data_IF_736182166096
#
_entry.id   IF_736182166096
#
_cell.length_a   1.000
_cell.length_b   1.000
_cell.length_c   1.000
_cell.angle_alpha   90.00
_cell.angle_beta   90.00
_cell.angle_gamma   90.00
#
_symmetry.space_group_name_H-M   'P 1'
#
loop_
_entity.id
_entity.type
_entity.pdbx_description
1 polymer ?
#
# COMPACT_ATOMS: atom_id res chain seq x y z
N UNK A 1 22.53 -2.78 -21.63
CA UNK A 1 23.14 -4.31 -20.44
C UNK A 1 22.31 -3.39 -19.31
N UNK A 2 21.36 -4.92 -18.96
CA UNK A 2 20.58 -4.87 -17.93
C UNK A 2 21.85 -4.46 -16.51
N UNK A 3 21.28 -3.32 -15.29
CA UNK A 3 21.87 -2.91 -14.19
C UNK A 3 22.28 -4.21 -13.59
N UNK A 4 23.15 -4.72 -13.05
CA UNK A 4 22.65 -5.79 -12.23
C UNK A 4 22.73 -5.45 -10.63
N UNK A 5 22.79 -4.49 -10.05
CA UNK A 5 22.45 -4.30 -8.91
C UNK A 5 21.37 -3.03 -8.88
N UNK A 6 20.38 -3.17 -9.50
CA UNK A 6 18.99 -2.09 -10.00
C UNK A 6 18.63 -2.49 -8.45
N UNK A 7 18.64 -3.72 -8.16
CA UNK A 7 17.12 -3.87 -6.70
C UNK A 7 18.25 -2.83 -5.41
N UNK A 8 19.36 -3.32 -5.14
CA UNK A 8 19.88 -1.95 -4.56
C UNK A 8 19.98 -0.98 -4.71
N UNK A 9 20.23 -0.22 -5.57
CA UNK A 9 20.10 0.98 -6.28
C UNK A 9 18.53 1.71 -5.97
N UNK A 10 17.49 0.91 -6.40
CA UNK A 10 16.04 1.34 -6.04
C UNK A 10 15.65 1.53 -4.37
N UNK A 11 16.32 0.24 -3.41
CA UNK A 11 16.42 0.14 -1.93
C UNK A 11 16.84 1.63 -1.33
N UNK A 12 18.36 1.58 -1.79
CA UNK A 12 18.96 2.78 -1.57
C UNK A 12 17.73 4.20 -1.84
N UNK A 13 17.07 4.46 -2.80
CA UNK A 13 16.58 5.31 -3.02
C UNK A 13 15.40 5.42 -2.38
N UNK A 14 14.72 4.59 -1.80
CA UNK A 14 13.98 4.04 -0.64
C UNK A 14 14.16 4.55 0.63
N UNK A 15 15.31 4.10 0.98
CA UNK A 15 15.88 4.03 2.59
C UNK A 15 16.05 5.28 2.80
N UNK A 16 16.74 6.33 1.88
CA UNK A 16 16.94 8.00 1.88
C UNK A 16 15.57 8.60 2.49
N UNK A 17 14.52 8.37 2.08
CA UNK A 17 13.49 8.34 2.74
C UNK A 17 13.47 8.44 4.54
N UNK A 18 14.17 7.70 5.44
CA UNK A 18 14.80 8.46 6.50
C UNK A 18 13.30 8.04 7.51
N UNK A 19 12.28 7.50 7.24
CA UNK A 19 10.96 7.60 7.93
C UNK A 19 10.22 8.53 7.57
N UNK A 20 10.23 9.67 6.74
CA UNK A 20 9.39 10.70 6.15
C UNK A 20 8.37 9.84 5.62
N UNK A 21 7.06 10.39 6.09
CA UNK A 21 5.48 9.68 4.99
C UNK A 21 5.83 10.54 4.30
N UNK A 22 6.51 10.03 2.91
CA UNK A 22 5.94 10.21 1.54
C UNK A 22 4.19 10.21 0.96
N UNK A 23 4.07 11.15 1.17
CA UNK A 23 2.68 10.78 -0.27
C UNK A 23 2.15 9.46 0.36
N UNK A 24 1.35 9.06 1.61
CA UNK A 24 0.84 8.44 1.95
C UNK A 24 1.56 7.16 1.70
N UNK A 25 2.93 6.97 1.74
CA UNK A 25 3.57 5.63 1.29
C UNK A 25 3.62 5.32 -0.11
N UNK A 26 3.60 6.29 -0.95
CA UNK A 26 3.65 6.01 -2.74
C UNK A 26 5.04 6.12 -3.10
N UNK A 27 6.34 6.09 -2.22
CA UNK A 27 7.90 5.73 -2.46
C UNK A 27 8.07 4.53 -2.49
N UNK A 28 7.10 3.70 -0.92
CA UNK A 28 7.51 2.01 -0.66
C UNK A 28 6.65 1.24 -2.26
N UNK A 29 5.69 1.81 -2.12
CA UNK A 29 4.48 1.16 -3.38
C UNK A 29 5.30 1.01 -4.75
N UNK A 30 6.08 2.40 -5.05
CA UNK A 30 6.09 1.96 -6.42
C UNK A 30 7.98 1.98 -6.56
N UNK A 31 8.52 1.88 -5.52
CA UNK A 31 9.96 0.55 -5.23
C UNK A 31 9.86 -0.43 -5.25
N UNK A 32 8.49 -1.01 -4.36
CA UNK A 32 8.31 -2.66 -4.32
C UNK A 32 8.12 -3.24 -5.76
N UNK A 33 6.62 -2.31 -6.39
CA UNK A 33 6.72 -2.87 -8.20
C UNK A 33 8.03 -2.50 -8.56
N UNK A 34 9.31 -1.43 -9.00
CA UNK A 34 9.92 -1.87 -9.56
C UNK A 34 11.30 -2.89 -9.27
N UNK A 35 11.58 -3.13 -8.13
CA UNK A 35 12.44 -4.54 -7.37
C UNK A 35 11.23 -5.63 -7.86
N UNK A 36 9.88 -5.62 -7.53
CA UNK A 36 9.22 -7.15 -8.27
C UNK A 36 9.80 -7.06 -9.97
N UNK A 37 9.48 -5.90 -10.55
CA UNK A 37 9.16 -6.20 -11.67
C UNK A 37 10.82 -6.34 -12.71
N UNK A 38 11.66 -5.95 -12.28
CA UNK A 38 13.00 -6.38 -12.40
C UNK A 38 13.75 -7.26 -11.99
N UNK A 39 13.26 -8.15 -10.72
CA UNK A 39 13.47 -9.26 -10.43
C UNK A 39 12.97 -10.41 -11.72
N UNK A 40 11.48 -9.75 -12.51
CA UNK A 40 10.71 -10.66 -12.93
C UNK A 40 11.18 -10.58 -14.84
N UNK A 41 11.38 -9.44 -14.92
CA UNK A 41 12.08 -9.26 -16.30
C UNK A 41 13.24 -7.96 -16.39
N UNK A 42 14.99 -9.45 -16.12
CA UNK A 42 15.83 -8.71 -15.52
C UNK A 42 16.18 -7.58 -17.01
N UNK A 43 16.12 -7.84 -17.90
CA UNK A 43 16.48 -7.01 -18.70
C UNK A 43 15.82 -5.93 -19.45
N UNK A 44 14.75 -5.67 -18.05
CA UNK A 44 13.92 -4.17 -18.08
C UNK A 44 14.57 -3.27 -17.38
N UNK A 45 15.33 -3.58 -16.30
CA UNK A 45 16.48 -3.04 -15.31
C UNK A 45 17.74 -2.14 -16.37
N UNK A 46 17.17 -1.07 -17.48
CA UNK A 46 18.09 -0.42 -18.05
C UNK A 46 18.71 0.37 -17.11
N UNK A 47 19.74 0.74 -17.22
CA UNK A 47 20.03 2.08 -16.78
C UNK A 47 19.31 3.42 -16.77
N UNK A 48 18.76 4.24 -17.75
CA UNK A 48 17.46 4.92 -17.27
C UNK A 48 16.64 4.65 -16.99
N UNK A 49 16.05 3.31 -16.75
CA UNK A 49 14.92 2.98 -16.52
C UNK A 49 15.34 3.22 -14.48
N UNK A 50 16.26 2.54 -14.48
CA UNK A 50 16.52 2.25 -12.99
C UNK A 50 17.11 3.64 -12.19
N UNK A 51 17.48 4.43 -13.09
CA UNK A 51 17.85 6.16 -12.81
C UNK A 51 16.25 6.59 -12.79
N UNK A 52 15.55 6.65 -13.52
CA UNK A 52 13.89 6.80 -13.82
C UNK A 52 13.40 6.66 -12.74
N UNK A 53 13.46 5.80 -11.92
CA UNK A 53 12.56 5.30 -10.79
C UNK A 53 13.70 5.53 -9.82
N UNK A 54 14.71 5.82 -9.39
CA UNK A 54 14.98 6.23 -8.56
C UNK A 54 14.62 7.61 -8.20
N UNK A 55 15.08 8.11 -9.28
CA UNK A 55 14.42 9.59 -9.06
C UNK A 55 13.51 9.83 -9.12
N UNK A 56 11.87 9.31 -9.59
CA UNK A 56 10.74 9.24 -9.18
C UNK A 56 10.35 9.01 -7.47
N UNK A 57 11.15 7.78 -6.47
CA UNK A 57 11.37 7.49 -5.60
C UNK A 57 11.76 8.74 -4.65
N UNK A 58 12.78 9.66 -5.31
CA UNK A 58 13.23 10.75 -4.43
C UNK A 58 12.11 11.92 -4.64
N UNK A 59 11.76 12.03 -5.64
CA UNK A 59 10.12 13.18 -6.21
C UNK A 59 9.04 13.22 -4.76
N UNK A 60 9.06 12.20 -4.22
CA UNK A 60 7.67 12.36 -3.49
C UNK A 60 8.26 13.02 -2.33
N UNK A 61 7.13 13.61 -1.93
CA UNK A 61 6.88 14.63 -1.05
C UNK A 61 6.77 14.06 0.41
N UNK A 62 7.17 15.05 1.65
CA UNK A 62 6.29 14.66 3.14
C UNK A 62 4.85 14.96 2.43
N UNK A 63 3.90 13.81 3.54
CA UNK A 63 2.68 14.00 3.64
C UNK A 63 1.85 14.10 5.47
N UNK A 64 1.59 14.98 5.91
CA UNK A 64 1.45 14.47 7.61
C UNK A 64 2.32 13.79 7.83
N UNK A 65 3.79 14.41 8.18
CA UNK A 65 4.55 14.10 8.68
C UNK A 65 4.67 14.50 10.08
N UNK A 66 3.82 13.70 11.04
CA UNK A 66 3.61 13.77 12.51
C UNK A 66 4.90 12.93 12.84
N UNK A 67 5.11 12.89 14.43
CA UNK A 67 5.39 11.95 15.01
C UNK A 67 4.65 10.95 15.01
N UNK A 68 4.92 9.73 15.32
CA UNK A 68 4.15 8.58 15.03
C UNK A 68 3.76 8.12 16.83
N UNK A 69 2.79 7.88 16.88
CA UNK A 69 2.47 7.35 18.19
C UNK A 69 3.11 6.41 18.73
N UNK A 70 3.03 6.12 20.09
CA UNK A 70 4.29 5.32 20.64
C UNK A 70 3.36 4.05 20.67
N UNK A 71 2.27 4.16 20.77
CA UNK A 71 0.86 2.58 20.81
C UNK A 71 1.17 2.43 19.39
N UNK A 72 1.54 2.63 18.16
CA UNK A 72 1.63 1.54 16.79
C UNK A 72 2.83 1.66 16.65
N UNK A 73 2.77 -0.02 17.27
CA UNK A 73 3.76 -1.19 17.15
C UNK A 73 3.47 -2.25 15.46
N UNK A 74 3.71 -1.83 14.82
CA UNK A 74 3.26 -2.82 13.75
C UNK A 74 4.24 -4.13 13.57
N UNK A 75 3.86 -5.29 13.49
CA UNK A 75 4.55 -7.06 13.62
C UNK A 75 5.87 -6.33 12.36
N UNK A 76 6.66 -7.36 13.10
CA UNK A 76 7.57 -7.12 12.16
C UNK A 76 7.34 -7.69 10.90
N UNK A 77 7.58 -7.13 9.18
CA UNK A 77 7.21 -7.13 8.23
C UNK A 77 7.87 -8.62 7.52
N UNK A 78 8.82 -9.29 8.04
CA UNK A 78 9.41 -10.41 8.02
C UNK A 78 8.49 -11.40 8.32
N UNK A 79 7.77 -11.31 9.42
CA UNK A 79 5.93 -12.12 9.79
C UNK A 79 4.81 -11.47 8.84
N UNK A 80 5.21 -12.22 8.01
CA UNK A 80 4.08 -11.96 6.96
C UNK A 80 2.93 -11.93 7.22
N UNK A 81 2.73 -12.95 8.43
CA UNK A 81 1.46 -13.09 8.46
C UNK A 81 0.71 -12.37 9.53
N UNK A 82 1.60 -12.05 10.54
CA UNK A 82 1.15 -11.10 11.84
C UNK A 82 0.95 -9.71 11.08
N UNK A 83 2.30 -9.28 10.39
CA UNK A 83 2.22 -8.24 9.34
C UNK A 83 0.75 -7.52 8.71
N UNK A 84 0.36 -8.69 8.08
CA UNK A 84 -0.60 -8.84 7.14
C UNK A 84 -2.23 -8.74 8.36
N UNK A 85 -1.97 -9.58 8.87
CA UNK A 85 -3.60 -9.38 9.74
C UNK A 85 -3.86 -7.86 10.43
N UNK A 86 -2.07 -7.24 11.03
CA UNK A 86 -2.44 -5.65 11.54
C UNK A 86 -2.88 -4.99 10.42
N UNK A 87 -2.01 -5.14 9.12
CA UNK A 87 -2.48 -4.16 8.34
C UNK A 87 -3.91 -4.27 7.76
N UNK A 88 -4.66 -5.11 7.29
CA UNK A 88 -5.88 -5.50 7.12
C UNK A 88 -7.09 -4.21 8.27
N UNK A 89 -6.36 -5.47 10.39
CA UNK A 89 -7.62 -4.67 10.51
C UNK A 89 -7.07 -3.02 10.52
N UNK A 90 -6.24 -2.91 10.62
CA UNK A 90 -5.86 -1.19 10.39
C UNK A 90 -6.70 -0.68 9.01
N UNK A 91 -6.83 -1.44 8.31
CA UNK A 91 -7.48 -0.61 7.01
C UNK A 91 -9.00 -0.83 6.92
N UNK A 92 -9.51 -1.75 7.74
CA UNK A 92 -10.81 -2.30 8.07
C UNK A 92 -11.28 -1.26 9.17
N UNK A 93 -10.70 -0.64 10.45
CA UNK A 93 -10.67 0.33 11.55
C UNK A 93 -11.25 1.68 10.42
N UNK A 94 -10.25 1.57 9.71
CA UNK A 94 -9.95 3.25 8.32
C UNK A 94 -11.58 2.80 8.02
N UNK A 95 -12.07 1.71 7.32
CA UNK A 95 -12.89 2.23 6.28
C UNK A 95 -14.24 2.82 7.75
N UNK A 96 -14.61 2.05 8.90
CA UNK A 96 -15.61 2.75 9.50
C UNK A 96 -14.99 4.10 9.65
N UNK A 97 -14.31 4.33 10.13
CA UNK A 97 -13.61 6.09 10.95
C UNK A 97 -13.56 6.79 9.80
N UNK A 98 -13.74 6.45 8.57
CA UNK A 98 -13.90 7.96 7.48
C UNK A 98 -14.80 7.38 6.49
N UNK A 99 -15.78 6.95 6.92
CA UNK A 99 -17.08 6.79 6.32
C UNK A 99 -17.80 8.54 5.70
N UNK A 100 -17.65 8.37 4.14
CA UNK A 100 -17.94 10.05 3.95
C UNK A 100 -16.73 10.39 3.68
N UNK A 101 -16.20 10.04 3.52
CA UNK A 101 -14.58 11.06 2.80
C UNK A 101 -13.69 10.19 2.14
N UNK A 102 -13.92 8.95 1.65
CA UNK A 102 -13.96 8.00 0.17
C UNK A 102 -12.83 6.84 0.69
N UNK A 103 -12.66 6.45 -0.24
CA UNK A 103 -11.64 4.77 -0.18
C UNK A 103 -10.41 5.04 0.12
N UNK A 104 -9.60 6.80 0.22
CA UNK A 104 -8.43 6.94 0.06
C UNK A 104 -7.40 6.32 1.05
N UNK A 105 -7.67 6.67 2.47
CA UNK A 105 -7.10 5.70 3.40
C UNK A 105 -6.95 4.40 3.77
N UNK A 106 -8.24 4.01 3.49
CA UNK A 106 -8.24 2.45 3.81
C UNK A 106 -7.52 1.72 2.73
N UNK A 107 -7.51 2.04 1.16
CA UNK A 107 -6.91 1.87 -0.08
C UNK A 107 -5.69 2.14 0.72
N UNK A 108 -5.11 3.41 0.82
CA UNK A 108 -3.48 3.73 1.16
C UNK A 108 -2.63 2.65 1.95
N UNK A 109 -3.72 2.74 3.43
CA UNK A 109 -3.45 1.46 4.20
C UNK A 109 -2.92 0.28 3.82
N UNK A 110 -3.94 -0.30 2.71
CA UNK A 110 -3.41 -1.82 2.32
C UNK A 110 -2.14 -1.79 1.43
N UNK A 111 -2.50 -0.43 0.71
CA UNK A 111 -1.24 -0.82 -0.29
C UNK A 111 0.67 -0.36 -0.16
N UNK A 112 -0.16 0.74 0.71
CA UNK A 112 1.13 0.51 2.01
C UNK A 112 1.79 -0.52 2.36
N UNK A 113 1.02 -1.00 3.44
CA UNK A 113 1.30 -2.47 4.51
C UNK A 113 1.78 -3.14 3.01
N UNK A 114 0.84 -3.52 2.16
CA UNK A 114 1.51 -4.84 1.28
C UNK A 114 2.51 -4.69 0.90
N UNK A 115 3.33 -3.75 0.05
CA UNK A 115 4.45 -3.27 -0.07
C UNK A 115 5.24 -3.57 0.52
N UNK A 116 5.27 -3.40 2.03
CA UNK A 116 6.25 -3.61 2.74
C UNK A 116 6.27 -4.96 2.98
N UNK A 117 4.85 -5.89 3.57
CA UNK A 117 5.16 -7.02 3.42
C UNK A 117 5.77 -7.92 1.89
N UNK A 118 5.50 -7.75 0.75
CA UNK A 118 5.59 -7.42 -0.40
C UNK A 118 7.23 -7.73 -0.38
N UNK A 119 8.06 -6.43 -0.13
CA UNK A 119 9.48 -6.34 0.19
C UNK A 119 10.19 -7.36 0.76
N UNK A 120 10.00 -7.75 2.12
CA UNK A 120 10.10 -8.35 2.95
C UNK A 120 10.13 -9.92 2.79
N UNK A 121 8.87 -10.36 2.14
CA UNK A 121 9.13 -11.59 1.05
C UNK A 121 9.84 -12.28 0.12
N UNK A 122 9.90 -11.04 -0.51
CA UNK A 122 11.17 -10.86 -1.64
C UNK A 122 12.63 -11.24 -0.93
N UNK A 123 12.72 -11.05 0.22
CA UNK A 123 13.92 -10.88 1.00
C UNK A 123 14.71 -9.40 1.04
N UNK A 124 14.00 -8.63 0.58
CA UNK A 124 13.77 -6.95 0.76
C UNK A 124 14.05 -6.52 2.16
N UNK A 125 14.23 -7.45 3.59
CA UNK A 125 13.80 -6.85 4.82
C UNK A 125 14.08 -5.52 5.30
N UNK A 126 15.19 -5.58 4.49
CA UNK A 126 16.17 -3.80 5.33
C UNK A 126 15.51 -2.85 4.93
N UNK A 127 14.81 -3.22 3.51
CA UNK A 127 14.07 -1.83 3.01
C UNK A 127 12.81 -1.60 3.42
N UNK A 128 12.08 -2.70 3.51
CA UNK A 128 10.51 -2.36 3.96
C UNK A 128 11.13 -2.08 6.05
N UNK A 129 11.61 -2.20 6.37
CA UNK A 129 12.19 -2.03 7.84
C UNK A 129 12.40 -0.58 7.75
N UNK A 130 13.68 -0.02 6.74
CA UNK A 130 13.68 1.26 6.59
C UNK A 130 12.28 2.13 6.44
N UNK A 131 11.19 1.74 5.90
CA UNK A 131 9.72 2.24 6.01
C UNK A 131 9.05 2.42 7.26
N UNK A 132 8.94 1.68 8.17
CA UNK A 132 8.46 1.69 9.19
C UNK A 132 8.20 2.70 10.19
N UNK A 133 8.86 4.03 10.18
CA UNK A 133 8.50 4.78 11.08
C UNK A 133 7.49 5.91 10.05
N UNK A 134 7.44 5.67 8.83
CA UNK A 134 6.95 6.05 8.02
C UNK A 134 5.34 5.67 7.60
N UNK A 135 5.40 4.08 7.58
CA UNK A 135 4.03 3.22 8.06
C UNK A 135 3.55 4.13 9.41
N UNK A 136 4.27 3.37 10.66
CA UNK A 136 3.80 3.96 11.78
C UNK A 136 2.96 5.20 11.91
N UNK A 137 3.65 6.17 10.89
CA UNK A 137 3.14 7.61 11.25
C UNK A 137 1.42 7.54 10.04
N UNK A 138 1.45 6.75 9.11
CA UNK A 138 0.56 6.37 8.35
C UNK A 138 -0.62 6.12 9.02
N UNK A 139 -0.57 5.23 10.02
CA UNK A 139 -1.12 4.38 10.95
C UNK A 139 -1.47 5.71 11.82
N UNK A 140 -0.81 6.36 12.12
CA UNK A 140 -1.09 7.49 13.46
C UNK A 140 -2.29 8.31 12.97
N UNK A 141 -1.97 8.62 11.41
CA UNK A 141 -2.61 10.02 10.87
C UNK A 141 -4.46 9.13 10.96
N UNK A 142 -4.17 7.97 10.37
CA UNK A 142 -5.49 7.30 9.95
C UNK A 142 -5.90 6.94 11.46
N UNK A 143 -5.66 6.54 12.69
CA UNK A 143 -6.00 6.17 14.02
C UNK A 143 -6.67 7.87 14.60
N UNK A 144 -6.02 8.87 14.11
CA UNK A 144 -7.16 10.18 14.02
C UNK A 144 -8.08 10.32 13.44
N UNK A 145 -8.70 9.86 12.75
CA UNK A 145 -9.85 10.15 11.56
C UNK A 145 -9.65 11.65 11.06
N UNK A 146 -10.92 11.94 10.62
CA UNK A 146 -11.10 12.79 9.83
C UNK A 146 -10.82 14.14 10.38
N UNK A 147 -10.21 14.70 9.97
CA UNK A 147 -9.88 16.45 10.87
C UNK A 147 -10.73 17.56 10.24
N UNK A 148 -10.94 18.79 11.22
CA UNK A 148 -11.41 19.99 10.60
C UNK A 148 -11.29 20.45 9.15
N UNK A 149 -12.23 20.52 7.94
CA UNK A 149 -11.40 20.74 6.98
C UNK A 149 -10.99 19.48 5.47
N UNK A 150 -11.18 18.51 6.27
CA UNK A 150 -10.95 17.40 5.29
C UNK A 150 -12.18 17.06 4.18
N UNK A 151 -11.72 17.03 2.73
CA UNK A 151 -12.43 16.81 1.76
C UNK A 151 -13.50 15.64 2.04
N UNK A 152 -14.70 16.20 1.62
CA UNK A 152 -15.81 14.81 2.24
C UNK A 152 -15.45 14.35 0.47
N UNK A 153 -16.27 13.24 0.25
CA UNK A 153 -16.09 12.21 -0.45
C UNK A 153 -16.94 11.38 -0.69
N UNK A 154 -18.00 11.37 -1.39
CA UNK A 154 -18.89 10.19 -1.69
C UNK A 154 -18.44 8.98 -1.73
N UNK A 155 -19.02 7.89 -0.64
CA UNK A 155 -18.58 6.25 -0.84
C UNK A 155 -18.97 5.62 -2.12
N UNK A 156 -18.46 4.58 -2.38
CA UNK A 156 -18.66 3.95 -3.27
C UNK A 156 -20.22 3.73 -2.82
N UNK A 157 -21.37 3.23 -3.67
CA UNK A 157 -22.61 2.55 -3.95
C UNK A 157 -22.29 0.63 -3.43
N UNK A 158 -23.10 0.49 -2.73
CA UNK A 158 -22.66 -0.89 -1.68
C UNK A 158 -23.04 -1.93 -2.84
N UNK A 159 -22.25 -2.97 -2.70
CA UNK A 159 -22.12 -3.77 -4.11
C UNK A 159 -21.65 -5.11 -3.51
N UNK A 160 -22.03 -6.18 -3.99
CA UNK A 160 -22.10 -7.69 -3.73
C UNK A 160 -20.64 -7.90 -4.81
N UNK A 161 -21.10 -7.18 -6.02
CA UNK A 161 -19.50 -7.98 -7.41
C UNK A 161 -18.44 -7.87 -5.99
N UNK A 162 -17.07 -8.17 -6.90
CA UNK A 162 -15.87 -8.72 -6.29
C UNK A 162 -14.92 -8.43 -7.70
N UNK A 163 -13.71 -8.30 -7.46
CA UNK A 163 -12.23 -8.24 -8.58
C UNK A 163 -12.38 -9.77 -8.89
N UNK A 164 -12.70 -11.14 -8.16
CA UNK A 164 -12.57 -11.85 -8.63
C UNK A 164 -14.12 -12.18 -10.02
N UNK A 165 -14.99 -11.67 -10.02
CA UNK A 165 -16.29 -11.30 -10.55
C UNK A 165 -15.77 -11.11 -12.23
N UNK A 166 -16.23 -11.86 -12.82
CA UNK A 166 -16.12 -10.93 -14.01
C UNK A 166 -17.28 -10.15 -14.50
N UNK A 167 -18.31 -9.82 -13.73
CA UNK A 167 -19.45 -8.75 -14.04
C UNK A 167 -18.86 -7.18 -13.51
N UNK A 168 -18.24 -8.02 -12.34
CA UNK A 168 -17.20 -6.65 -11.37
C UNK A 168 -16.34 -5.65 -12.93
N UNK A 169 -16.08 -5.87 -13.32
CA UNK A 169 -15.22 -5.92 -14.18
C UNK A 169 -15.95 -5.11 -15.81
N UNK A 170 -17.02 -6.05 -15.87
CA UNK A 170 -17.84 -5.60 -16.78
C UNK A 170 -18.66 -4.07 -16.94
N UNK A 171 -19.37 -4.08 -15.62
CA UNK A 171 -19.52 -2.93 -14.79
C UNK A 171 -18.74 -1.79 -14.70
N UNK A 172 -17.38 -2.19 -14.24
CA UNK A 172 -16.41 -0.80 -14.56
C UNK A 172 -16.21 0.18 -15.70
N UNK A 173 -16.20 -1.56 -16.32
CA UNK A 173 -16.04 -0.78 -18.47
C UNK A 173 -14.30 -0.10 -18.69
N UNK A 174 -14.24 0.55 -19.43
CA UNK A 174 -13.21 0.98 -20.45
C UNK A 174 -12.91 2.47 -19.60
N UNK A 175 -12.67 2.50 -18.23
CA UNK A 175 -12.80 3.45 -17.45
C UNK A 175 -11.35 3.79 -17.03
N UNK A 176 -10.68 3.62 -17.70
CA UNK A 176 -8.73 3.37 -18.32
C UNK A 176 -8.18 5.21 -17.51
N UNK A 177 -8.51 5.82 -16.82
CA UNK A 177 -8.28 6.89 -16.03
C UNK A 177 -7.96 6.89 -14.27
N UNK A 178 -8.21 5.66 -13.81
CA UNK A 178 -8.39 5.51 -12.41
C UNK A 178 -8.06 4.44 -12.32
N UNK A 179 -7.35 3.69 -13.45
CA UNK A 179 -6.73 2.01 -13.36
C UNK A 179 -5.52 2.22 -11.80
N UNK A 180 -5.13 2.89 -11.80
CA UNK A 180 -4.17 2.79 -10.11
C UNK A 180 -4.62 2.18 -9.31
N UNK A 181 -6.24 3.07 -8.60
CA UNK A 181 -7.00 2.49 -7.36
C UNK A 181 -7.99 1.15 -7.59
N UNK A 182 -8.41 1.07 -8.84
CA UNK A 182 -9.07 0.40 -9.10
C UNK A 182 -8.06 -1.16 -9.28
N UNK A 183 -6.86 -1.27 -9.81
CA UNK A 183 -6.41 -2.70 -9.44
C UNK A 183 -5.27 -2.74 -8.39
N UNK A 184 -4.79 -1.43 -7.55
CA UNK A 184 -3.67 -1.85 -7.11
C UNK A 184 -4.66 -2.49 -5.60
N UNK A 185 -5.74 -1.42 -5.30
CA UNK A 185 -6.62 -1.69 -3.86
C UNK A 185 -7.28 -3.20 -4.11
N UNK A 186 -7.91 -3.94 -5.15
CA UNK A 186 -7.71 -5.66 -5.10
C UNK A 186 -6.54 -6.06 -4.38
N UNK A 187 -5.76 -5.78 -5.40
CA UNK A 187 -4.61 -6.68 -5.05
C UNK A 187 -3.78 -6.62 -4.48
N UNK A 188 -3.64 -5.45 -3.56
CA UNK A 188 -2.69 -5.61 -2.09
C UNK A 188 -4.39 -5.95 -1.15
N UNK A 189 -5.60 -6.09 -0.97
CA UNK A 189 -6.51 -7.07 -0.66
C UNK A 189 -6.26 -8.22 -0.01
N UNK A 190 -6.55 -8.81 -1.74
CA UNK A 190 -6.33 -10.75 -1.47
C UNK A 190 -5.39 -10.79 -1.27
N UNK A 191 -3.87 -10.14 -1.41
CA UNK A 191 -2.91 -10.69 -1.57
C UNK A 191 -2.34 -10.72 0.21
N UNK A 192 -2.83 -9.60 0.74
CA UNK A 192 -2.86 -9.50 2.69
C UNK A 192 -3.61 -10.88 2.97
N UNK A 193 -5.06 -10.91 2.41
CA UNK A 193 -5.99 -11.68 3.32
C UNK A 193 -5.62 -13.34 2.59
N UNK A 194 -4.55 -13.65 2.05
CA UNK A 194 -3.78 -14.64 1.57
C UNK A 194 -3.07 -15.11 2.50
N UNK A 195 -1.87 -13.68 3.00
CA UNK A 195 -0.68 -14.08 3.81
C UNK A 195 -1.49 -14.09 5.11
N UNK A 196 -2.20 -13.59 5.29
CA UNK A 196 -2.82 -12.99 6.75
C UNK A 196 -3.63 -14.83 7.49
N UNK A 197 -4.51 -15.36 6.48
CA UNK A 197 -4.84 -16.94 6.84
C UNK A 197 -5.80 -16.84 7.75
N UNK A 198 -6.75 -15.85 8.06
CA UNK A 198 -7.27 -15.72 8.75
C UNK A 198 -8.92 -15.82 8.56
N UNK A 199 -10.01 -16.39 8.45
CA UNK A 199 -11.45 -16.60 7.51
C UNK A 199 -11.90 -15.41 8.63
N UNK A 200 -11.65 -15.10 9.72
CA UNK A 200 -12.79 -14.35 10.87
C UNK A 200 -12.53 -12.80 10.21
N UNK A 201 -10.86 -12.10 10.01
CA UNK A 201 -10.83 -11.27 9.42
C UNK A 201 -11.29 -11.36 8.22
N UNK A 202 -10.99 -12.20 7.38
CA UNK A 202 -11.22 -12.44 6.14
C UNK A 202 -13.17 -12.05 5.76
N UNK A 203 -14.05 -12.82 6.70
CA UNK A 203 -15.52 -12.18 6.61
C UNK A 203 -15.60 -10.69 7.27
N UNK A 204 -15.29 -9.85 8.27
CA UNK A 204 -15.48 -8.64 8.64
C UNK A 204 -14.82 -8.02 7.89
N UNK A 205 -14.31 -8.21 6.90
CA UNK A 205 -13.55 -7.04 6.21
C UNK A 205 -14.01 -7.35 5.11
N UNK A 206 -14.57 -8.57 4.27
CA UNK A 206 -15.26 -8.15 2.97
C UNK A 206 -16.81 -7.88 3.40
N UNK A 207 -17.47 -7.79 4.45
CA UNK A 207 -18.62 -6.96 4.72
C UNK A 207 -19.01 -5.66 3.98
N UNK A 208 -17.49 -4.86 4.46
CA UNK A 208 -17.31 -3.93 4.14
C UNK A 208 -16.26 -3.41 2.92
N UNK A 209 -15.82 -4.32 1.99
CA UNK A 209 -14.97 -4.30 1.46
C UNK A 209 -15.50 -3.09 -0.08
N UNK A 210 -16.81 -3.41 -0.60
CA UNK A 210 -17.57 -2.83 -1.46
C UNK A 210 -16.71 -1.00 -1.12
N UNK A 211 -16.49 -0.99 0.02
CA UNK A 211 -16.51 0.89 0.40
C UNK A 211 -14.70 0.77 -0.44
N UNK A 212 -14.03 -0.17 -0.74
CA UNK A 212 -12.87 0.12 -1.49
C UNK A 212 -13.01 -0.08 -2.87
N UNK A 213 -13.46 -0.86 -3.19
CA UNK A 213 -13.77 -1.48 -5.14
C UNK A 213 -15.01 -1.46 -5.21
#
# INVERSE_FOLDING_TARGET
DPVEDAIDQVGKALAEGSGVLRQVGHDAIFAMHAIKAFRFLPESATPERVAGVCKLIRSFTPWRDVEPDEQVQPPDFSDQAAASKYILKEASDAIDRFVGFGQGFAGHMLTFGQSLVELAAMGDVEWAESCRTAFRKYVTVTRMGPQPGDRRIKDHEMSELRPDDTEYWQKRGDKSLGIGHVFKYPYAYYDLLARANDENLAKEFDAKAWHLF
#
